data_IF_936451817126
#
_entry.id   IF_936451817126
#
_cell.length_a   1.000
_cell.length_b   1.000
_cell.length_c   1.000
_cell.angle_alpha   90.00
_cell.angle_beta   90.00
_cell.angle_gamma   90.00
#
_symmetry.space_group_name_H-M   'P 1'
#
loop_
_entity.id
_entity.type
_entity.pdbx_description
1 polymer ?
2 non-polymer ?
3 non-polymer ?
4 non-polymer ?
5 non-polymer ?
6 non-polymer ?
7 water ?
#
# COMPACT_ATOMS: atom_id res chain seq x y z
N UNK A 23 19.19 -3.49 4.87
CA UNK A 23 17.91 -4.26 5.00
C UNK A 23 16.94 -3.92 3.87
N UNK A 24 16.03 -2.99 4.17
CA UNK A 24 14.97 -2.58 3.25
C UNK A 24 15.52 -2.22 1.88
N UNK A 25 16.61 -1.45 1.85
CA UNK A 25 17.18 -0.97 0.58
C UNK A 25 17.61 -2.07 -0.42
N UNK A 26 17.94 -3.25 0.09
CA UNK A 26 18.44 -4.34 -0.75
C UNK A 26 17.38 -5.39 -1.15
N UNK A 27 16.16 -5.23 -0.67
CA UNK A 27 15.11 -6.13 -1.11
C UNK A 27 14.73 -5.80 -2.57
N UNK A 28 14.69 -6.81 -3.46
CA UNK A 28 14.32 -6.52 -4.86
C UNK A 28 12.90 -6.03 -4.94
N UNK A 29 12.61 -5.18 -5.92
CA UNK A 29 11.23 -4.76 -6.12
C UNK A 29 10.32 -5.95 -6.46
N UNK A 30 10.88 -6.99 -7.09
CA UNK A 30 10.07 -8.17 -7.41
C UNK A 30 10.81 -9.23 -8.20
N UNK A 31 10.28 -10.46 -8.21
CA UNK A 31 10.85 -11.55 -9.00
C UNK A 31 10.47 -11.48 -10.51
N UNK A 32 9.38 -10.80 -10.84
CA UNK A 32 8.99 -10.69 -12.25
C UNK A 32 8.07 -9.51 -12.43
N UNK A 33 8.66 -8.32 -12.53
CA UNK A 33 7.92 -7.07 -12.60
C UNK A 33 7.22 -6.81 -13.95
N UNK A 34 6.07 -6.12 -13.93
CA UNK A 34 5.40 -5.58 -12.72
C UNK A 34 4.46 -6.54 -12.00
N UNK A 35 4.17 -7.71 -12.57
CA UNK A 35 3.04 -8.49 -12.05
C UNK A 35 3.35 -9.30 -10.76
N UNK A 36 4.62 -9.66 -10.56
CA UNK A 36 5.09 -10.46 -9.43
C UNK A 36 6.08 -9.57 -8.64
N UNK A 37 5.58 -8.90 -7.59
CA UNK A 37 6.36 -7.93 -6.81
C UNK A 37 6.42 -8.20 -5.26
N UNK A 38 7.33 -7.51 -4.58
CA UNK A 38 7.50 -7.66 -3.14
C UNK A 38 6.96 -6.43 -2.42
N UNK A 39 6.37 -6.64 -1.24
CA UNK A 39 5.88 -5.55 -0.39
C UNK A 39 6.50 -5.69 1.00
N UNK A 40 7.12 -4.62 1.46
CA UNK A 40 7.55 -4.58 2.85
C UNK A 40 6.43 -3.95 3.69
N UNK A 41 6.01 -4.67 4.73
CA UNK A 41 4.87 -4.19 5.54
C UNK A 41 5.31 -3.14 6.56
N UNK A 42 4.63 -2.00 6.58
CA UNK A 42 4.86 -0.97 7.62
C UNK A 42 3.78 -0.99 8.72
N UNK A 43 2.53 -1.26 8.33
CA UNK A 43 1.38 -1.19 9.26
C UNK A 43 0.42 -2.37 9.10
N UNK A 44 0.41 -3.31 10.08
CA UNK A 44 -0.49 -4.49 10.00
C UNK A 44 -1.98 -4.04 10.03
N UNK A 45 -2.83 -4.75 9.29
CA UNK A 45 -4.26 -4.53 9.36
C UNK A 45 -4.75 -4.48 10.80
N UNK A 46 -5.58 -3.48 11.13
CA UNK A 46 -6.21 -3.39 12.50
C UNK A 46 -5.25 -3.15 13.68
N UNK A 47 -3.99 -2.83 13.39
CA UNK A 47 -3.04 -2.53 14.47
C UNK A 47 -3.46 -1.22 15.18
N UNK A 48 -2.99 -1.03 16.42
CA UNK A 48 -3.27 0.22 17.13
C UNK A 48 -2.87 1.40 16.23
N UNK A 49 -3.54 2.55 16.39
CA UNK A 49 -3.45 3.66 15.40
C UNK A 49 -2.14 4.50 15.42
N UNK A 50 -1.03 3.85 15.09
CA UNK A 50 0.30 4.45 15.05
C UNK A 50 0.85 4.23 13.65
N UNK A 51 1.21 5.34 12.99
CA UNK A 51 1.69 5.30 11.60
C UNK A 51 3.21 5.10 11.54
N UNK A 52 3.69 3.88 11.27
CA UNK A 52 5.12 3.67 11.08
C UNK A 52 5.50 3.84 9.61
N UNK A 53 6.71 4.33 9.37
CA UNK A 53 7.30 4.42 8.04
C UNK A 53 8.69 3.81 8.08
N UNK A 54 8.99 2.96 7.11
CA UNK A 54 10.33 2.39 6.99
C UNK A 54 11.33 3.49 6.64
N UNK A 55 12.45 3.52 7.34
CA UNK A 55 13.56 4.38 6.95
C UNK A 55 14.54 3.51 6.15
N UNK A 56 14.63 3.75 4.86
CA UNK A 56 15.47 2.90 4.02
C UNK A 56 16.98 3.18 4.24
N UNK A 57 17.29 4.34 4.82
CA UNK A 57 18.66 4.67 5.18
C UNK A 57 19.05 4.17 6.58
N UNK A 58 18.08 3.85 7.44
CA UNK A 58 18.41 3.32 8.76
C UNK A 58 18.19 1.82 8.78
N UNK A 59 17.40 1.33 7.82
CA UNK A 59 16.91 -0.07 7.83
C UNK A 59 15.89 -0.40 8.94
N UNK A 60 15.20 0.61 9.47
CA UNK A 60 14.34 0.42 10.65
C UNK A 60 13.01 1.10 10.44
N UNK A 61 11.97 0.62 11.13
CA UNK A 61 10.68 1.32 11.16
C UNK A 61 10.77 2.52 12.10
N UNK A 62 10.24 3.64 11.62
CA UNK A 62 10.23 4.88 12.39
C UNK A 62 8.79 5.35 12.66
N UNK A 63 8.52 5.82 13.88
CA UNK A 63 7.17 6.34 14.19
C UNK A 63 6.95 7.70 13.51
N UNK A 64 6.15 7.74 12.46
CA UNK A 64 5.85 9.00 11.82
C UNK A 64 4.92 9.85 12.68
N UNK A 65 3.75 9.32 13.04
CA UNK A 65 2.85 10.00 13.93
C UNK A 65 1.82 9.04 14.56
N UNK A 66 1.30 9.43 15.72
CA UNK A 66 0.05 8.87 16.25
C UNK A 66 -1.11 9.46 15.46
N UNK A 67 -1.86 8.58 14.79
CA UNK A 67 -2.97 9.04 13.98
C UNK A 67 -3.97 9.86 14.81
N UNK A 68 -4.23 11.09 14.38
CA UNK A 68 -5.06 12.03 15.18
C UNK A 68 -6.48 11.56 15.49
N UNK A 69 -7.09 10.88 14.52
CA UNK A 69 -8.44 10.38 14.67
C UNK A 69 -8.52 9.04 15.43
N UNK A 70 -7.39 8.38 15.64
CA UNK A 70 -7.42 7.05 16.27
C UNK A 70 -7.91 5.96 15.32
N UNK A 71 -8.09 6.29 14.04
CA UNK A 71 -8.53 5.30 13.02
C UNK A 71 -7.43 4.32 12.62
N UNK A 72 -7.83 3.08 12.26
CA UNK A 72 -6.90 1.97 12.01
C UNK A 72 -6.97 1.55 10.54
N UNK A 73 -5.82 1.18 9.98
CA UNK A 73 -5.81 0.62 8.63
C UNK A 73 -6.66 -0.64 8.59
N UNK A 74 -7.66 -0.68 7.70
CA UNK A 74 -8.51 -1.88 7.54
C UNK A 74 -7.81 -3.09 6.88
N UNK A 75 -6.67 -2.86 6.22
CA UNK A 75 -5.88 -3.93 5.61
C UNK A 75 -4.43 -3.57 5.82
N UNK A 76 -3.52 -4.51 5.57
CA UNK A 76 -2.08 -4.25 5.70
C UNK A 76 -1.59 -3.18 4.76
N UNK A 77 -0.65 -2.39 5.23
CA UNK A 77 -0.11 -1.27 4.45
C UNK A 77 1.43 -1.30 4.42
N UNK A 78 1.99 -1.08 3.24
CA UNK A 78 3.44 -1.06 3.06
C UNK A 78 3.81 -0.45 1.73
N UNK A 79 4.98 -0.83 1.23
CA UNK A 79 5.50 -0.25 -0.02
C UNK A 79 6.30 -1.28 -0.82
N UNK A 80 6.47 -1.01 -2.11
CA UNK A 80 7.42 -1.79 -2.95
C UNK A 80 8.84 -1.22 -2.90
N UNK A 81 9.81 -2.01 -2.43
CA UNK A 81 11.19 -1.48 -2.37
C UNK A 81 11.77 -1.24 -3.77
N UNK A 82 12.73 -0.32 -3.85
CA UNK A 82 13.38 -0.01 -5.12
C UNK A 82 12.41 0.57 -6.16
N UNK A 83 11.46 1.36 -5.68
CA UNK A 83 10.57 2.10 -6.56
C UNK A 83 10.55 3.54 -6.09
N UNK A 84 10.12 4.44 -6.96
CA UNK A 84 10.07 5.84 -6.63
C UNK A 84 8.87 6.41 -7.36
N UNK A 85 7.85 6.75 -6.58
CA UNK A 85 6.58 7.20 -7.11
C UNK A 85 6.63 8.67 -7.46
N UNK A 86 5.51 9.19 -7.97
CA UNK A 86 5.38 10.61 -8.27
C UNK A 86 5.76 11.57 -7.14
N UNK A 87 5.55 11.18 -5.89
CA UNK A 87 5.89 12.08 -4.77
C UNK A 87 7.33 11.91 -4.23
N UNK A 88 8.10 10.99 -4.78
CA UNK A 88 9.44 10.82 -4.24
C UNK A 88 9.48 9.77 -3.16
N UNK A 89 8.34 9.17 -2.85
CA UNK A 89 8.25 8.00 -1.95
C UNK A 89 8.06 6.74 -2.80
N UNK A 90 8.41 5.57 -2.25
CA UNK A 90 8.16 4.31 -2.95
C UNK A 90 6.69 4.10 -3.26
N UNK A 91 6.37 3.16 -4.15
CA UNK A 91 4.96 2.87 -4.49
C UNK A 91 4.26 2.25 -3.27
N UNK A 92 3.15 2.85 -2.85
CA UNK A 92 2.33 2.35 -1.71
C UNK A 92 1.38 1.22 -2.06
N UNK A 93 1.27 0.25 -1.15
CA UNK A 93 0.43 -0.94 -1.34
C UNK A 93 -0.38 -1.34 -0.08
N UNK A 94 -1.68 -1.54 -0.30
CA UNK A 94 -2.59 -2.22 0.62
C UNK A 94 -2.67 -3.72 0.26
N UNK A 95 -2.27 -4.60 1.18
CA UNK A 95 -2.32 -6.05 0.99
C UNK A 95 -3.40 -6.67 1.89
N UNK A 96 -4.38 -7.30 1.26
CA UNK A 96 -5.49 -8.01 1.96
C UNK A 96 -5.02 -9.44 2.33
N UNK A 97 -5.14 -9.80 3.61
CA UNK A 97 -4.78 -11.16 4.08
C UNK A 97 -5.80 -11.68 5.11
N UNK A 98 -5.91 -13.02 5.28
CA UNK A 98 -6.84 -13.47 6.33
C UNK A 98 -6.42 -13.17 7.82
N UNK A 99 -5.13 -12.95 8.08
CA UNK A 99 -4.63 -12.57 9.41
C UNK A 99 -3.63 -11.44 9.21
N UNK A 100 -3.54 -10.48 10.16
CA UNK A 100 -2.58 -9.38 9.91
C UNK A 100 -1.14 -9.89 9.72
N UNK A 101 -0.34 -9.16 8.93
CA UNK A 101 1.08 -9.49 8.73
C UNK A 101 1.94 -8.69 9.72
N UNK A 102 3.10 -9.26 10.01
CA UNK A 102 4.12 -8.66 10.86
C UNK A 102 4.73 -7.39 10.26
N UNK A 103 4.76 -6.29 11.02
CA UNK A 103 5.43 -5.08 10.55
C UNK A 103 6.93 -5.37 10.34
N UNK A 104 7.44 -4.95 9.18
CA UNK A 104 8.84 -5.13 8.84
C UNK A 104 9.11 -6.42 8.07
N UNK A 105 8.09 -7.27 7.92
CA UNK A 105 8.21 -8.47 7.10
C UNK A 105 8.00 -8.16 5.59
N UNK A 106 8.36 -9.13 4.74
CA UNK A 106 8.22 -9.06 3.29
C UNK A 106 7.24 -10.12 2.80
N UNK A 107 6.36 -9.72 1.89
CA UNK A 107 5.37 -10.62 1.29
C UNK A 107 5.40 -10.50 -0.27
N UNK A 108 5.53 -11.63 -0.94
CA UNK A 108 5.42 -11.71 -2.39
C UNK A 108 3.95 -11.52 -2.74
N UNK A 109 3.63 -10.56 -3.63
CA UNK A 109 2.25 -10.15 -3.92
C UNK A 109 1.93 -9.98 -5.42
N UNK A 110 0.64 -9.86 -5.72
CA UNK A 110 0.14 -9.54 -7.07
C UNK A 110 -0.95 -8.49 -6.94
N UNK A 111 -1.21 -7.76 -8.03
CA UNK A 111 -2.04 -6.57 -7.96
C UNK A 111 -3.48 -6.88 -8.26
N UNK A 112 -4.38 -6.12 -7.64
CA UNK A 112 -5.82 -6.23 -7.94
C UNK A 112 -6.30 -4.95 -8.62
N UNK A 113 -5.63 -3.83 -8.33
CA UNK A 113 -6.12 -2.53 -8.80
C UNK A 113 -5.55 -1.41 -7.97
N UNK A 114 -6.24 -0.27 -7.93
CA UNK A 114 -5.70 0.86 -7.17
C UNK A 114 -6.75 1.88 -6.79
N UNK A 115 -6.49 2.59 -5.70
CA UNK A 115 -7.33 3.71 -5.29
C UNK A 115 -6.65 5.00 -5.70
N UNK A 116 -7.33 5.84 -6.49
CA UNK A 116 -6.77 7.13 -6.90
C UNK A 116 -7.26 8.25 -6.00
N UNK A 117 -6.35 9.09 -5.54
CA UNK A 117 -6.69 10.16 -4.61
C UNK A 117 -5.79 11.33 -4.90
N UNK A 118 -6.14 12.49 -4.35
CA UNK A 118 -5.20 13.60 -4.20
C UNK A 118 -5.24 14.05 -2.74
N UNK A 119 -4.08 14.33 -2.15
CA UNK A 119 -4.05 14.84 -0.79
C UNK A 119 -3.33 16.18 -0.72
N UNK A 120 -3.03 16.64 0.50
CA UNK A 120 -2.39 17.95 0.66
C UNK A 120 -1.06 18.06 -0.12
N UNK A 121 -0.40 16.94 -0.39
CA UNK A 121 0.86 16.97 -1.14
C UNK A 121 0.70 16.59 -2.61
N UNK A 122 -0.52 16.64 -3.14
CA UNK A 122 -0.76 16.34 -4.55
C UNK A 122 -1.24 14.92 -4.79
N UNK A 123 -1.07 14.44 -6.03
CA UNK A 123 -1.58 13.12 -6.44
C UNK A 123 -1.11 11.97 -5.54
N UNK A 124 -2.01 11.04 -5.25
CA UNK A 124 -1.69 9.92 -4.34
C UNK A 124 -2.45 8.66 -4.71
N UNK A 125 -1.82 7.79 -5.49
CA UNK A 125 -2.41 6.51 -5.82
C UNK A 125 -1.88 5.45 -4.84
N UNK A 126 -2.76 4.57 -4.39
CA UNK A 126 -2.35 3.39 -3.62
C UNK A 126 -2.86 2.12 -4.26
N UNK A 127 -1.97 1.15 -4.44
CA UNK A 127 -2.34 -0.14 -4.99
C UNK A 127 -3.07 -0.99 -3.96
N UNK A 128 -3.88 -1.91 -4.46
CA UNK A 128 -4.55 -2.88 -3.64
C UNK A 128 -4.05 -4.23 -4.16
N UNK A 129 -3.57 -5.07 -3.25
CA UNK A 129 -2.92 -6.30 -3.65
C UNK A 129 -3.33 -7.45 -2.73
N UNK A 130 -3.00 -8.69 -3.14
CA UNK A 130 -3.05 -9.87 -2.29
C UNK A 130 -1.73 -10.62 -2.45
N UNK A 131 -1.41 -11.55 -1.52
CA UNK A 131 -0.18 -12.32 -1.71
C UNK A 131 -0.26 -13.21 -2.97
N UNK A 132 0.91 -13.67 -3.43
CA UNK A 132 1.03 -14.76 -4.41
C UNK A 132 0.14 -15.92 -4.00
N UNK A 133 -0.50 -16.57 -4.97
CA UNK A 133 -1.40 -17.69 -4.68
C UNK A 133 -0.82 -18.85 -3.85
N UNK A 134 0.46 -19.14 -3.96
CA UNK A 134 1.08 -20.20 -3.16
C UNK A 134 1.40 -19.71 -1.74
N UNK A 135 1.53 -18.41 -1.56
CA UNK A 135 1.68 -17.84 -0.22
C UNK A 135 0.32 -17.78 0.49
N UNK A 136 -0.71 -17.33 -0.22
CA UNK A 136 -2.05 -17.22 0.36
C UNK A 136 -3.15 -17.83 -0.54
N UNK A 137 -3.34 -19.16 -0.45
CA UNK A 137 -4.41 -19.80 -1.22
C UNK A 137 -5.77 -19.21 -0.93
N UNK A 138 -5.95 -18.67 0.28
CA UNK A 138 -7.23 -18.12 0.73
C UNK A 138 -7.70 -16.94 -0.11
N UNK A 139 -6.75 -16.24 -0.75
CA UNK A 139 -7.12 -15.06 -1.54
C UNK A 139 -7.05 -15.33 -3.07
N UNK A 140 -6.83 -16.58 -3.46
CA UNK A 140 -6.66 -16.94 -4.89
C UNK A 140 -7.83 -16.55 -5.78
N UNK A 141 -9.04 -16.55 -5.24
CA UNK A 141 -10.23 -16.21 -6.03
C UNK A 141 -10.46 -14.73 -6.18
N UNK A 142 -9.63 -13.89 -5.55
CA UNK A 142 -9.66 -12.47 -5.86
C UNK A 142 -8.74 -12.22 -7.07
N UNK A 143 -9.36 -11.99 -8.23
CA UNK A 143 -8.64 -11.79 -9.49
C UNK A 143 -8.47 -10.31 -9.83
N UNK A 144 -9.39 -9.47 -9.38
CA UNK A 144 -9.25 -8.04 -9.63
C UNK A 144 -9.97 -7.27 -8.53
N UNK A 145 -9.83 -5.95 -8.56
CA UNK A 145 -10.44 -5.06 -7.60
C UNK A 145 -11.97 -5.31 -7.48
N UNK A 146 -12.61 -5.73 -8.59
CA UNK A 146 -14.07 -5.98 -8.63
C UNK A 146 -14.48 -7.17 -7.80
N UNK A 147 -13.53 -8.02 -7.46
CA UNK A 147 -13.84 -9.16 -6.62
C UNK A 147 -13.78 -8.82 -5.12
N UNK A 148 -13.18 -7.69 -4.76
CA UNK A 148 -13.10 -7.32 -3.34
C UNK A 148 -14.51 -6.97 -2.84
N UNK A 149 -14.92 -7.52 -1.69
CA UNK A 149 -16.25 -7.21 -1.18
C UNK A 149 -16.51 -5.70 -1.15
N UNK A 150 -17.73 -5.29 -1.49
CA UNK A 150 -18.04 -3.87 -1.50
C UNK A 150 -17.82 -3.22 -0.11
N UNK A 151 -18.13 -3.97 0.95
CA UNK A 151 -18.02 -3.43 2.31
C UNK A 151 -16.56 -3.08 2.62
N UNK A 152 -15.62 -3.92 2.18
CA UNK A 152 -14.19 -3.66 2.36
C UNK A 152 -13.71 -2.47 1.52
N UNK A 153 -14.03 -2.50 0.23
CA UNK A 153 -13.81 -1.34 -0.62
C UNK A 153 -14.31 -0.06 0.09
N UNK A 154 -15.56 -0.05 0.55
CA UNK A 154 -16.14 1.13 1.23
C UNK A 154 -15.39 1.57 2.50
N UNK A 155 -14.98 0.59 3.31
CA UNK A 155 -14.17 0.86 4.50
C UNK A 155 -12.82 1.50 4.15
N UNK A 156 -12.15 1.00 3.11
CA UNK A 156 -10.85 1.54 2.71
C UNK A 156 -11.00 2.99 2.27
N UNK A 157 -12.03 3.24 1.48
CA UNK A 157 -12.29 4.58 1.00
C UNK A 157 -12.65 5.57 2.13
N UNK A 158 -13.52 5.15 3.05
CA UNK A 158 -13.84 5.94 4.26
C UNK A 158 -12.57 6.24 5.10
N UNK A 159 -11.74 5.21 5.32
CA UNK A 159 -10.47 5.38 6.04
C UNK A 159 -9.65 6.54 5.46
N UNK A 160 -9.35 6.49 4.16
CA UNK A 160 -8.56 7.56 3.56
C UNK A 160 -9.22 8.94 3.52
N UNK A 161 -10.54 8.96 3.38
CA UNK A 161 -11.29 10.20 3.48
C UNK A 161 -11.27 10.84 4.86
N UNK A 162 -11.10 10.06 5.92
CA UNK A 162 -11.29 10.55 7.29
C UNK A 162 -10.08 10.51 8.24
N UNK A 163 -9.10 9.64 8.00
CA UNK A 163 -8.03 9.47 8.98
C UNK A 163 -7.18 10.72 9.32
N UNK A 164 -7.14 11.69 8.39
CA UNK A 164 -6.33 12.89 8.59
C UNK A 164 -7.18 14.07 9.06
N UNK A 165 -8.45 13.80 9.35
CA UNK A 165 -9.40 14.83 9.76
C UNK A 165 -8.88 15.74 10.88
N UNK A 166 -8.01 15.24 11.75
CA UNK A 166 -7.62 16.02 12.93
C UNK A 166 -6.19 16.54 12.88
N UNK A 167 -5.61 16.54 11.68
CA UNK A 167 -4.30 17.16 11.48
C UNK A 167 -4.45 18.41 10.62
N UNK A 168 -4.05 19.56 11.16
CA UNK A 168 -4.12 20.84 10.42
C UNK A 168 -3.25 20.78 9.16
N UNK A 169 -3.81 21.22 8.04
CA UNK A 169 -3.06 21.26 6.80
C UNK A 169 -3.06 19.97 6.01
N UNK A 170 -3.83 18.98 6.47
CA UNK A 170 -3.87 17.68 5.79
C UNK A 170 -5.27 17.35 5.35
N UNK A 171 -5.41 16.76 4.17
CA UNK A 171 -6.72 16.46 3.63
C UNK A 171 -6.61 15.41 2.49
N UNK A 172 -7.73 14.80 2.13
CA UNK A 172 -7.74 13.78 1.10
C UNK A 172 -9.04 13.80 0.34
N UNK A 173 -8.95 13.84 -0.98
CA UNK A 173 -10.13 13.58 -1.82
C UNK A 173 -9.89 12.31 -2.65
N UNK A 174 -10.84 11.39 -2.58
CA UNK A 174 -10.80 10.16 -3.35
C UNK A 174 -11.36 10.40 -4.75
N UNK A 175 -10.56 10.12 -5.79
CA UNK A 175 -11.04 10.25 -7.16
C UNK A 175 -11.78 8.98 -7.62
N UNK A 176 -11.21 7.81 -7.38
CA UNK A 176 -11.90 6.56 -7.75
C UNK A 176 -11.00 5.34 -7.83
N UNK A 177 -11.60 4.20 -8.17
CA UNK A 177 -10.89 2.94 -8.32
C UNK A 177 -10.39 2.76 -9.76
N UNK A 178 -9.30 2.03 -9.93
CA UNK A 178 -8.84 1.61 -11.26
C UNK A 178 -8.33 0.18 -11.15
N UNK A 179 -8.10 -0.48 -12.29
CA UNK A 179 -7.88 -1.92 -12.32
C UNK A 179 -6.43 -2.35 -12.41
N UNK A 180 -6.21 -3.61 -12.78
CA UNK A 180 -4.88 -4.23 -12.76
C UNK A 180 -3.87 -3.57 -13.69
N UNK A 181 -4.32 -3.20 -14.89
CA UNK A 181 -3.40 -2.57 -15.87
C UNK A 181 -2.88 -1.24 -15.36
N UNK A 182 -3.75 -0.45 -14.73
CA UNK A 182 -3.28 0.82 -14.14
C UNK A 182 -2.28 0.57 -13.02
N UNK A 183 -2.51 -0.48 -12.22
CA UNK A 183 -1.58 -0.87 -11.14
C UNK A 183 -0.20 -1.22 -11.71
N UNK A 184 -0.21 -1.99 -12.79
CA UNK A 184 1.03 -2.37 -13.45
C UNK A 184 1.82 -1.19 -14.02
N UNK A 185 1.14 -0.21 -14.62
CA UNK A 185 1.78 1.03 -15.07
C UNK A 185 2.47 1.73 -13.91
N UNK A 186 1.71 1.95 -12.83
CA UNK A 186 2.27 2.58 -11.62
C UNK A 186 3.55 1.86 -11.14
N UNK A 187 3.52 0.53 -11.12
CA UNK A 187 4.69 -0.25 -10.74
C UNK A 187 5.87 -0.06 -11.76
N UNK A 188 5.62 -0.26 -13.06
CA UNK A 188 6.70 -0.06 -14.08
C UNK A 188 7.30 1.37 -14.01
N UNK A 189 6.45 2.40 -13.93
CA UNK A 189 6.93 3.77 -13.74
C UNK A 189 7.82 3.88 -12.50
N UNK A 190 7.35 3.31 -11.39
CA UNK A 190 8.10 3.41 -10.13
C UNK A 190 9.47 2.78 -10.19
N UNK A 191 9.54 1.59 -10.76
CA UNK A 191 10.82 0.93 -10.96
C UNK A 191 11.80 1.78 -11.83
N UNK A 192 11.31 2.24 -12.99
CA UNK A 192 12.07 3.10 -13.89
C UNK A 192 12.55 4.36 -13.16
N UNK A 193 11.63 5.13 -12.60
CA UNK A 193 11.99 6.35 -11.84
C UNK A 193 13.05 6.15 -10.76
N UNK A 194 13.03 5.01 -10.08
CA UNK A 194 13.99 4.77 -9.01
C UNK A 194 15.42 4.63 -9.54
N UNK A 195 15.56 4.02 -10.72
CA UNK A 195 16.88 3.80 -11.32
C UNK A 195 17.41 5.10 -11.93
N UNK A 196 16.55 6.12 -11.92
CA UNK A 196 16.93 7.50 -12.19
C UNK A 196 16.20 7.96 -13.45
X LIG B 1 7.01 -9.32 -16.45
X LIG C 1 -0.80 10.39 1.44
X LIG D 1 1.29 7.16 -3.20
X LIG E 1 1.28 8.20 3.12
X LIG E 1 1.28 6.73 3.46
X LIG E 1 2.55 8.46 2.35
X LIG E 1 0.06 8.54 2.29
X LIG E 1 1.43 9.06 4.48
X LIG E 1 0.52 10.30 4.92
X LIG E 1 1.36 11.08 5.88
X LIG E 1 -0.69 9.74 5.69
X LIG E 1 0.03 11.13 3.75
X LIG F 1 -1.72 -5.14 -17.17
X LIG F 1 -0.78 -4.40 -17.95
X LIG F 1 0.25 -5.43 -18.34
X LIG F 1 1.49 -4.86 -17.98
X LIG F 1 2.50 -5.86 -18.08
X LIG F 1 2.16 -6.96 -17.09
X LIG F 1 1.71 -8.11 -17.78
X LIG F 1 2.41 -9.24 -17.33
X LIG F 1 1.82 -10.42 -18.08
X LIG F 1 2.77 -10.84 -19.05
X LIG F 1 2.26 -10.99 -20.36
X LIG F 1 1.84 -12.43 -20.55
X LIG F 1 0.52 -12.42 -21.11
X LIG G 1 -16.86 5.30 -5.00
X LIG G 1 -16.48 3.95 -4.74
X LIG G 1 -15.72 6.02 -5.71
X LIG G 1 -16.12 7.39 -5.79
X LIG G 1 -15.06 8.29 -5.50
X LIG G 1 -15.66 9.65 -5.13
X LIG G 1 -16.12 9.61 -3.78
X LIG H 1 7.58 -17.45 -2.36
X LIG H 1 7.37 -16.66 -1.17
X LIG H 1 6.28 -17.91 -3.02
X LIG H 1 6.21 -19.33 -3.12
X LIG H 1 5.82 -19.81 -4.41
X LIG H 1 6.99 -20.50 -5.13
X LIG H 1 7.03 -20.17 -6.53
#
# INVERSE_FOLDING_TARGET
MAHHHHHHMGTLEAQTQGPGSMSFSNVPAGKDLPQDFNVIIEIPAQSEPVKYEADKALGLLVVDRFIGTGMRYPVNYGFIPQTLSGDGDPVDVLVITPFPLLAGSVVRARALGMLKMTDESGVDAKLVAVPHDKVCPMTANLKSIDDVPAYLKDQIKHFFEQYKALEKGKWVKVEGWDGIDAAHKEITDGVANFKK
K K
NA NA
NA NA
POP P1 O1 O2 O3 O P2 O4 O5 O6
PG4 O1 C1 C2 O2 C3 C4 O3 C5 C6 O4 C7 C8 O5
PEG C1 O1 C2 O2 C3 C4 O4
PEG C1 O1 C2 O2 C3 C4 O4
#
